data_IF_991202965519
#
_entry.id   IF_991202965519
#
_cell.length_a   1.000
_cell.length_b   1.000
_cell.length_c   1.000
_cell.angle_alpha   90.00
_cell.angle_beta   90.00
_cell.angle_gamma   90.00
#
_symmetry.space_group_name_H-M   'P 1'
#
loop_
_entity.id
_entity.type
_entity.pdbx_description
1 polymer ?
#
# COMPACT_ATOMS: atom_id res chain seq x y z
N UNK A 1 21.71 17.77 -2.82
CA UNK A 1 21.07 17.51 -1.93
C UNK A 1 21.06 17.09 -0.75
N UNK A 2 20.72 17.39 0.65
CA UNK A 2 20.76 17.19 1.98
C UNK A 2 20.90 15.63 2.03
N UNK A 3 21.37 15.23 2.81
CA UNK A 3 21.11 13.51 2.91
C UNK A 3 19.77 13.43 4.11
N UNK A 4 18.77 12.60 3.99
CA UNK A 4 17.68 12.82 4.41
C UNK A 4 17.61 11.11 5.96
N UNK A 5 17.35 11.68 6.69
CA UNK A 5 17.31 9.98 7.61
C UNK A 5 15.47 9.78 7.42
N UNK A 6 15.29 8.25 6.84
CA UNK A 6 14.07 7.49 7.26
C UNK A 6 14.08 6.45 7.90
N UNK A 7 13.56 6.46 9.16
CA UNK A 7 14.11 5.56 10.20
C UNK A 7 15.36 5.26 10.67
N UNK A 8 15.68 4.37 10.39
CA UNK A 8 17.40 4.11 10.72
C UNK A 8 18.35 3.59 9.64
N UNK A 9 17.38 4.52 8.22
CA UNK A 9 18.86 4.74 7.35
C UNK A 9 18.42 5.85 6.55
N UNK A 10 19.77 6.13 5.96
CA UNK A 10 19.77 7.76 5.87
C UNK A 10 19.84 7.23 3.84
N UNK A 11 18.93 8.45 3.63
CA UNK A 11 18.67 8.53 1.97
C UNK A 11 19.68 9.80 1.63
N UNK A 12 20.37 9.49 0.26
CA UNK A 12 21.05 10.42 -0.27
C UNK A 12 21.82 10.47 -1.05
N UNK A 13 22.43 11.04 -2.12
CA UNK A 13 23.30 11.04 -2.71
C UNK A 13 24.65 9.82 -3.00
N UNK A 14 24.81 9.76 -1.84
CA UNK A 14 26.15 9.13 -1.28
C UNK A 14 25.41 7.68 -0.71
N UNK A 15 24.02 6.87 -0.73
CA UNK A 15 24.09 6.15 -0.36
C UNK A 15 22.90 5.25 -1.66
N UNK A 16 23.10 3.82 -1.16
CA UNK A 16 22.43 3.49 -2.07
C UNK A 16 20.68 3.50 -1.69
N UNK A 17 20.03 3.47 -3.09
CA UNK A 17 18.74 3.86 -3.08
C UNK A 17 17.69 2.80 -2.19
N UNK A 18 16.72 3.81 -2.05
CA UNK A 18 15.63 3.29 -0.79
C UNK A 18 14.99 2.64 -1.53
N UNK A 19 14.34 1.10 -1.62
CA UNK A 19 13.61 0.50 -2.08
C UNK A 19 12.43 0.41 -1.39
N UNK A 20 11.35 0.73 -1.84
CA UNK A 20 9.76 0.16 -1.62
C UNK A 20 9.23 -0.36 -2.48
N UNK A 21 8.55 -1.58 -2.08
CA UNK A 21 7.50 -2.05 -2.46
C UNK A 21 6.24 -2.10 -2.69
N UNK A 22 5.82 -1.81 -3.55
CA UNK A 22 4.22 -1.33 -3.79
C UNK A 22 3.69 -2.08 -4.14
N UNK A 23 2.47 -2.61 -2.93
CA UNK A 23 1.58 -3.98 -2.59
C UNK A 23 -0.01 -3.50 -2.77
N UNK A 24 -0.44 -1.93 -2.95
CA UNK A 24 -1.55 -1.75 -2.77
C UNK A 24 -2.45 -2.23 -3.89
N UNK A 25 -3.72 -2.44 -4.46
CA UNK A 25 -4.39 -2.65 -5.11
C UNK A 25 -3.96 -4.46 -5.85
N UNK A 26 -3.32 -5.15 -5.20
CA UNK A 26 -2.63 -6.75 -5.63
C UNK A 26 -3.47 -7.72 -4.36
N UNK A 27 -3.81 -7.29 -3.68
CA UNK A 27 -4.22 -8.44 -2.42
C UNK A 27 -5.64 -7.98 -1.87
N UNK A 28 -6.36 -9.07 -1.30
CA UNK A 28 -7.96 -8.92 -1.15
C UNK A 28 -7.80 -9.36 0.41
N UNK A 29 -7.17 -10.22 0.94
CA UNK A 29 -6.85 -10.87 2.12
C UNK A 29 -5.61 -11.04 2.51
N UNK A 30 -5.13 -11.73 3.82
CA UNK A 30 -4.22 -11.40 4.49
C UNK A 30 -3.34 -12.41 4.20
N UNK A 31 -3.14 -13.68 3.45
CA UNK A 31 -2.65 -14.86 2.94
C UNK A 31 -2.41 -14.16 1.75
N UNK A 32 -2.80 -13.56 0.87
CA UNK A 32 -2.35 -13.11 -0.26
C UNK A 32 -0.99 -11.55 -0.06
N UNK A 33 -1.52 -10.59 0.52
CA UNK A 33 -0.86 -9.63 1.71
C UNK A 33 0.60 -10.50 2.39
N UNK A 34 0.45 -11.19 3.00
CA UNK A 34 1.43 -12.32 3.77
C UNK A 34 2.79 -12.31 2.42
N UNK A 35 1.93 -12.77 1.61
CA UNK A 35 3.03 -13.55 0.31
C UNK A 35 3.71 -12.26 -0.47
N UNK A 36 3.41 -11.42 -0.43
CA UNK A 36 3.85 -9.98 -1.27
C UNK A 36 4.77 -9.31 -0.03
N UNK A 37 4.46 -9.39 1.01
CA UNK A 37 5.17 -8.87 2.45
C UNK A 37 6.32 -9.78 2.32
N UNK A 38 6.55 -11.47 2.21
CA UNK A 38 7.42 -12.02 2.26
C UNK A 38 8.54 -12.02 1.00
N UNK A 39 7.79 -12.08 -0.10
CA UNK A 39 8.64 -11.74 -1.51
C UNK A 39 9.30 -10.44 -1.21
N UNK A 40 8.93 -9.32 -0.79
CA UNK A 40 9.61 -8.15 -0.88
C UNK A 40 10.75 -8.50 0.35
N UNK A 41 10.44 -9.09 1.12
CA UNK A 41 11.60 -9.18 2.41
C UNK A 41 12.90 -10.02 1.84
N UNK A 42 12.13 -11.37 0.80
CA UNK A 42 12.99 -12.20 0.25
C UNK A 42 14.34 -11.46 -1.01
N UNK A 43 13.39 -10.43 -1.90
CA UNK A 43 14.61 -9.77 -2.44
C UNK A 43 15.07 -8.55 -1.82
N UNK A 44 14.86 -8.19 -0.47
CA UNK A 44 15.73 -7.07 0.38
C UNK A 44 15.20 -5.47 -0.01
N UNK A 45 13.37 -5.90 -0.18
CA UNK A 45 13.46 -4.36 -0.34
C UNK A 45 13.48 -3.33 1.38
N UNK A 46 13.41 -2.28 1.22
CA UNK A 46 13.81 -1.42 2.30
C UNK A 46 11.80 -1.41 3.20
N UNK A 47 11.43 -1.51 2.47
CA UNK A 47 9.80 -1.16 2.66
C UNK A 47 8.95 -1.58 1.89
N UNK A 48 7.66 -1.75 2.37
CA UNK A 48 6.91 -1.73 1.96
C UNK A 48 5.52 -0.88 2.14
N UNK A 49 4.84 -1.00 0.51
CA UNK A 49 3.62 0.99 1.30
C UNK A 49 2.36 -0.54 0.67
N UNK A 50 1.35 0.08 0.77
CA UNK A 50 -0.03 -0.07 0.74
C UNK A 50 -0.91 1.04 -0.02
N UNK A 51 -2.22 0.80 0.05
CA UNK A 51 -3.26 1.57 0.06
C UNK A 51 -3.87 1.69 1.06
N UNK A 52 -4.87 2.99 1.43
CA UNK A 52 -5.64 2.80 2.47
C UNK A 52 -6.65 3.63 1.49
N UNK A 53 -7.78 3.36 1.10
CA UNK A 53 -9.33 4.17 0.10
C UNK A 53 -9.93 3.35 0.71
N UNK A 54 -10.98 3.88 0.47
CA UNK A 54 -12.73 3.50 0.35
C UNK A 54 -13.28 4.19 -0.99
N UNK A 55 -14.44 3.27 -1.49
CA UNK A 55 -14.63 3.36 -2.79
C UNK A 55 -16.05 4.61 -3.23
N UNK A 56 -16.70 4.90 -2.21
CA UNK A 56 -17.26 6.19 -1.63
C UNK A 56 -16.40 7.39 -1.43
N UNK A 57 -15.31 7.57 -1.18
CA UNK A 57 -14.36 8.64 -1.29
C UNK A 57 -13.34 8.97 -2.26
N UNK A 58 -13.47 8.00 -3.08
CA UNK A 58 -11.79 8.02 -4.00
C UNK A 58 -12.70 8.36 -5.53
N UNK A 59 -13.84 8.13 -5.37
CA UNK A 59 -14.75 7.80 -7.42
C UNK A 59 -15.54 8.32 -6.81
N UNK A 60 -16.46 8.61 -8.23
CA UNK A 60 -18.11 8.42 -8.70
C UNK A 60 -18.58 7.18 -8.79
N UNK A 61 -19.57 7.04 -8.77
CA UNK A 61 -19.96 5.62 -9.36
C UNK A 61 -20.16 5.77 -10.51
N UNK A 62 -20.45 6.24 -11.46
CA UNK A 62 -20.45 6.37 -12.55
C UNK A 62 -19.13 6.79 -13.65
N UNK A 63 -18.00 6.71 -13.15
CA UNK A 63 -16.82 7.00 -13.81
C UNK A 63 -16.09 5.67 -14.09
N UNK A 64 -15.34 5.73 -15.27
CA UNK A 64 -14.96 4.45 -16.09
C UNK A 64 -13.49 4.65 -16.49
N UNK A 65 -12.23 3.92 -15.91
CA UNK A 65 -11.14 3.44 -16.24
C UNK A 65 -11.27 3.17 -18.15
N UNK A 66 -10.68 3.51 -18.73
CA UNK A 66 -10.59 3.40 -20.37
C UNK A 66 -8.95 2.88 -20.76
N UNK A 67 -9.32 1.27 -20.39
CA UNK A 67 -7.48 0.46 -20.82
C UNK A 67 -8.02 -0.53 -21.99
N UNK A 68 -7.15 -0.67 -22.80
CA UNK A 68 -6.70 -0.61 -23.80
C UNK A 68 -6.85 -2.69 -24.09
N UNK A 69 -6.66 -2.92 -22.66
CA UNK A 69 -6.58 -4.45 -22.15
C UNK A 69 -7.89 -5.35 -21.98
N UNK A 70 -8.25 -3.99 -20.92
CA UNK A 70 -9.47 -4.64 -20.82
C UNK A 70 -11.21 -3.99 -20.60
N UNK A 71 -10.98 -2.88 -21.83
CA UNK A 71 -11.73 -2.06 -22.09
C UNK A 71 -12.30 -0.75 -20.71
N UNK A 72 -13.80 -0.40 -21.09
CA UNK A 72 -14.23 0.12 -20.27
C UNK A 72 -14.34 -1.10 -19.00
N UNK A 73 -13.72 -0.32 -17.61
CA UNK A 73 -14.24 -0.56 -16.43
C UNK A 73 -14.63 0.03 -15.14
N UNK A 74 -15.83 -0.16 -14.83
CA UNK A 74 -16.19 1.21 -13.59
C UNK A 74 -15.14 0.75 -12.43
N UNK A 75 -14.80 2.37 -12.05
CA UNK A 75 -13.91 2.79 -11.17
C UNK A 75 -14.34 2.35 -9.83
N UNK A 76 -15.54 2.31 -9.52
CA UNK A 76 -16.30 2.26 -8.29
C UNK A 76 -16.06 0.83 -7.73
N UNK A 77 -16.27 -0.06 -8.78
CA UNK A 77 -15.89 -1.73 -9.15
C UNK A 77 -14.93 -2.24 -8.30
N UNK A 78 -13.61 -1.34 -8.87
CA UNK A 78 -12.59 -2.03 -8.76
C UNK A 78 -11.68 -0.91 -7.62
N UNK A 79 -12.14 -0.09 -7.06
CA UNK A 79 -12.00 0.38 -5.78
C UNK A 79 -12.40 -0.35 -4.73
N UNK A 80 -13.89 -0.96 -5.31
CA UNK A 80 -14.18 -1.52 -3.98
C UNK A 80 -13.99 -3.33 -3.79
N UNK A 81 -13.47 -3.77 -4.70
CA UNK A 81 -12.81 -4.87 -4.48
C UNK A 81 -11.86 -4.26 -3.98
N UNK A 82 -10.87 -3.43 -3.98
CA UNK A 82 -9.78 -3.56 -3.27
C UNK A 82 -9.31 -2.89 -1.72
N UNK A 83 -10.62 -2.20 -1.58
CA UNK A 83 -11.08 -1.23 -0.41
C UNK A 83 -10.72 -2.58 0.94
N UNK A 84 -9.87 -2.48 2.01
CA UNK A 84 -9.35 -3.05 3.17
C UNK A 84 -10.05 -2.77 4.22
N UNK A 85 -10.69 -3.35 4.96
CA UNK A 85 -10.90 -3.40 6.26
C UNK A 85 -9.90 -2.93 7.11
N UNK A 86 -10.29 -2.47 7.98
CA UNK A 86 -9.59 -1.83 9.63
C UNK A 86 -8.62 -3.27 9.87
N UNK A 87 -9.44 -4.41 10.02
CA UNK A 87 -9.10 -5.57 10.41
C UNK A 87 -8.00 -5.82 9.90
N UNK A 88 -8.12 -6.08 8.34
CA UNK A 88 -6.77 -6.51 7.49
C UNK A 88 -6.03 -5.42 7.34
N UNK A 89 -6.00 -4.35 7.64
CA UNK A 89 -4.87 -3.49 7.71
C UNK A 89 -4.03 -3.48 8.61
N UNK A 90 -4.74 -3.77 10.11
CA UNK A 90 -4.05 -3.94 11.22
C UNK A 90 -3.50 -5.25 11.33
N UNK A 91 -3.73 -6.31 10.68
CA UNK A 91 -2.92 -7.92 10.79
C UNK A 91 -2.09 -7.51 9.67
N UNK A 92 -2.17 -6.81 8.41
CA UNK A 92 -0.79 -6.49 7.68
C UNK A 92 0.42 -5.71 8.41
N UNK A 93 -0.02 -4.95 8.88
CA UNK A 93 1.16 -4.14 10.02
C UNK A 93 1.51 -4.57 10.91
N UNK A 94 0.90 -5.57 11.72
CA UNK A 94 1.72 -6.79 12.53
C UNK A 94 2.35 -7.00 12.36
N UNK A 95 1.99 -7.60 11.08
CA UNK A 95 3.16 -9.01 11.00
C UNK A 95 4.30 -8.56 9.72
N UNK A 96 4.08 -7.78 9.68
CA UNK A 96 5.05 -6.43 9.15
C UNK A 96 5.79 -6.01 9.98
N UNK A 97 5.81 -5.57 10.97
CA UNK A 97 6.18 -5.11 12.50
C UNK A 97 6.68 -6.88 12.88
N UNK A 98 6.24 -7.62 13.03
CA UNK A 98 7.04 -9.41 13.30
C UNK A 98 8.23 -9.42 12.30
N UNK A 99 8.21 -9.10 10.89
CA UNK A 99 9.55 -8.78 10.28
C UNK A 99 10.26 -7.85 10.15
N UNK A 100 10.07 -7.11 11.21
CA UNK A 100 11.21 -5.83 10.85
C UNK A 100 11.17 -5.24 10.11
N UNK A 101 10.28 -5.25 8.67
CA UNK A 101 9.79 -4.26 7.73
C UNK A 101 9.29 -2.76 7.92
N UNK A 102 9.38 -1.80 7.49
CA UNK A 102 8.92 -1.29 7.66
C UNK A 102 7.47 -1.03 6.80
N UNK A 103 6.63 -0.88 7.13
CA UNK A 103 5.30 -0.70 6.01
C UNK A 103 4.89 0.39 6.53
N UNK A 104 4.46 1.01 4.97
CA UNK A 104 3.10 2.23 5.80
C UNK A 104 2.22 2.54 4.16
N UNK A 105 1.37 2.94 4.57
CA UNK A 105 -0.14 3.36 3.66
C UNK A 105 0.02 4.60 2.90
N UNK A 106 -0.75 4.80 1.87
CA UNK A 106 -1.02 5.91 1.37
C UNK A 106 -2.82 6.13 1.22
N UNK A 107 -3.09 7.00 2.26
CA UNK A 107 -4.11 7.31 2.36
C UNK A 107 -4.98 8.57 1.33
N UNK A 108 -6.39 7.76 0.99
CA UNK A 108 -6.96 8.70 -0.49
C UNK A 108 -7.63 10.12 0.19
N UNK A 109 -8.13 9.48 1.03
CA UNK A 109 -8.91 10.73 1.90
C UNK A 109 -8.84 10.77 3.19
N UNK A 110 -9.57 12.35 3.28
CA UNK A 110 -8.75 12.37 5.18
C UNK A 110 -9.33 11.21 6.25
N UNK A 111 -10.95 10.73 5.90
CA UNK A 111 -11.26 9.60 6.87
C UNK A 111 -9.96 8.32 7.18
N UNK A 112 -9.56 8.56 5.79
CA UNK A 112 -8.48 7.05 5.46
C UNK A 112 -7.63 7.31 6.74
N UNK A 113 -7.18 8.66 7.51
CA UNK A 113 -6.08 8.97 8.40
C UNK A 113 -6.37 8.22 9.48
N UNK A 114 -7.56 8.59 9.91
CA UNK A 114 -7.90 8.32 11.25
C UNK A 114 -7.79 6.80 11.50
N UNK A 115 -7.75 5.61 10.31
CA UNK A 115 -7.53 4.46 10.51
C UNK A 115 -6.14 4.15 10.56
N UNK A 116 -5.63 5.03 9.93
CA UNK A 116 -3.95 4.68 10.09
C UNK A 116 -3.53 5.30 11.67
N UNK A 117 -3.87 5.86 12.21
CA UNK A 117 -3.61 6.39 13.60
C UNK A 117 -3.93 5.37 15.06
N UNK A 118 -4.52 4.61 14.57
CA UNK A 118 -4.72 3.48 16.01
C UNK A 118 -3.98 2.07 15.10
#
# INVERSE_FOLDING_TARGET
MHDVKLLDTIVGNRYPCYIVAEIGGAFTNFQEAKRLIDSGLEIGVDAIKFQTLEADTITIKDNYFGFEATGNVRQYDVFKHFELSKELQKQIVEYSRSKKIPIFSAPSHINDLEIMKE
#
